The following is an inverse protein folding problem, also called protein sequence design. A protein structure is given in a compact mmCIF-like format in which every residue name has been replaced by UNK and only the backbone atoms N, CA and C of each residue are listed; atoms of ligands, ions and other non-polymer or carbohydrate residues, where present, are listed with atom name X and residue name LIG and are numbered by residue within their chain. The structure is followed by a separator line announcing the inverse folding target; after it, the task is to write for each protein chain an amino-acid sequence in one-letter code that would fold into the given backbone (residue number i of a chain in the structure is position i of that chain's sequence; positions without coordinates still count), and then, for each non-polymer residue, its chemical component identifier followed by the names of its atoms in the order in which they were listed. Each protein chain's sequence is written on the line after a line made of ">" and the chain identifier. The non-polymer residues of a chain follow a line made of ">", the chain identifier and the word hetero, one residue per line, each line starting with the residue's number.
data_IF_605617925565
#
_entry.id   IF_605617925565
#
_cell.length_a   1.000
_cell.length_b   1.000
_cell.length_c   1.000
_cell.angle_alpha   90.00
_cell.angle_beta   90.00
_cell.angle_gamma   90.00
#
_symmetry.space_group_name_H-M   'P 1'
#
loop_
_entity.id
_entity.type
_entity.pdbx_description
1 polymer ?
#
# COMPACT_ATOMS: atom_id res chain seq x y z
N UNK A 1 -6.84 29.45 1.64
CA UNK A 1 -6.91 27.67 1.11
C UNK A 1 -6.11 26.98 1.25
N UNK A 2 -5.78 26.01 1.99
CA UNK A 2 -4.73 24.92 1.83
C UNK A 2 -5.23 24.81 0.15
N UNK A 3 -4.32 24.65 0.18
CA UNK A 3 -4.52 23.76 -2.01
C UNK A 3 -5.21 22.83 -2.12
N UNK A 4 -5.75 22.35 -2.84
CA UNK A 4 -6.35 21.07 -3.49
C UNK A 4 -5.81 19.96 -3.43
N UNK A 5 -4.25 20.56 -3.90
CA UNK A 5 -2.81 19.87 -4.26
C UNK A 5 -2.33 19.51 -3.06
N UNK A 6 -2.54 19.49 -1.90
CA UNK A 6 -1.57 19.54 -0.93
C UNK A 6 -1.70 17.95 -0.04
N UNK A 7 -2.23 17.09 -0.51
CA UNK A 7 -2.21 15.94 0.34
C UNK A 7 -2.67 14.95 -1.33
N UNK A 8 -2.24 15.47 -2.37
CA UNK A 8 -2.59 14.23 -3.74
C UNK A 8 -0.71 14.50 -4.11
N UNK A 9 0.23 14.14 -3.37
CA UNK A 9 1.54 14.35 -3.79
C UNK A 9 2.36 12.36 -3.94
N UNK A 10 1.23 12.18 -4.87
CA UNK A 10 1.81 10.50 -5.51
C UNK A 10 2.46 10.88 -6.55
N UNK A 11 2.92 9.74 -6.95
CA UNK A 11 4.29 10.25 -8.09
C UNK A 11 3.40 10.33 -9.24
N UNK A 12 4.52 11.75 -9.94
CA UNK A 12 3.78 12.87 -10.95
C UNK A 12 4.99 11.58 -12.24
N UNK A 13 5.40 10.69 -12.24
CA UNK A 13 6.16 10.24 -13.40
C UNK A 13 5.45 9.90 -14.49
N UNK A 14 4.74 9.27 -14.38
CA UNK A 14 3.11 8.82 -15.51
C UNK A 14 2.73 9.79 -15.56
N UNK A 15 2.41 10.73 -15.42
CA UNK A 15 1.46 12.32 -15.73
C UNK A 15 1.50 12.29 -17.47
N UNK A 16 2.52 12.09 -18.10
CA UNK A 16 2.18 12.37 -19.34
C UNK A 16 1.73 11.24 -20.02
N UNK A 17 1.38 10.09 -19.49
CA UNK A 17 0.12 8.59 -20.24
C UNK A 17 -0.85 8.97 -19.15
N UNK A 18 -0.72 9.59 -18.06
CA UNK A 18 -2.11 9.95 -17.81
C UNK A 18 -2.98 10.91 -18.38
N UNK A 19 -2.25 12.05 -19.00
CA UNK A 19 -2.81 12.64 -19.63
C UNK A 19 -2.90 12.29 -20.90
N UNK A 20 -2.55 11.56 -21.72
CA UNK A 20 -2.74 10.87 -23.13
C UNK A 20 -4.09 9.97 -23.12
N UNK A 21 -3.97 9.25 -21.64
CA UNK A 21 -5.66 8.45 -21.71
C UNK A 21 -6.12 8.96 -21.17
N UNK A 22 -6.43 10.24 -20.51
CA UNK A 22 -7.14 11.14 -19.85
C UNK A 22 -7.66 10.67 -18.41
N UNK A 23 -7.05 9.94 -18.07
CA UNK A 23 -7.15 9.10 -16.63
C UNK A 23 -6.20 9.76 -15.44
N UNK A 24 -6.99 9.71 -14.38
CA UNK A 24 -6.42 10.23 -13.21
C UNK A 24 -4.64 9.62 -12.89
N UNK A 25 -4.12 10.25 -12.64
CA UNK A 25 -2.55 10.00 -12.24
C UNK A 25 -2.61 8.78 -11.48
N UNK A 26 -3.22 8.59 -10.14
CA UNK A 26 -3.12 7.61 -9.06
C UNK A 26 -4.06 6.34 -9.62
N UNK A 27 -4.51 6.31 -10.84
CA UNK A 27 -5.28 5.22 -11.09
C UNK A 27 -4.11 4.50 -11.83
N UNK A 28 -3.24 5.06 -12.53
CA UNK A 28 -2.25 4.87 -13.29
C UNK A 28 -1.30 4.04 -12.96
N UNK A 29 -0.60 4.72 -11.78
CA UNK A 29 0.28 4.43 -10.78
C UNK A 29 -0.78 3.18 -9.91
N UNK A 30 -1.60 2.93 -9.71
CA UNK A 30 -1.86 1.63 -9.42
C UNK A 30 -1.89 0.53 -10.09
N UNK A 31 -2.42 1.04 -11.56
CA UNK A 31 -2.35 0.10 -12.52
C UNK A 31 -0.94 -0.84 -12.49
N UNK A 32 0.21 0.32 -12.56
CA UNK A 32 1.65 0.05 -12.85
C UNK A 32 2.21 -0.83 -11.86
N UNK A 33 2.02 -0.05 -10.84
CA UNK A 33 2.53 -0.71 -9.30
C UNK A 33 1.57 -2.38 -9.24
N UNK A 34 0.32 -2.30 -9.91
CA UNK A 34 0.18 -3.57 -9.65
C UNK A 34 0.66 -4.85 -10.41
N UNK A 35 1.02 -4.49 -11.79
CA UNK A 35 1.77 -5.14 -12.72
C UNK A 35 3.34 -5.76 -11.78
N UNK A 36 3.94 -4.29 -11.24
CA UNK A 36 4.94 -4.71 -11.01
C UNK A 36 4.90 -5.62 -9.67
N UNK A 37 3.89 -5.85 -8.80
CA UNK A 37 3.41 -6.45 -8.07
C UNK A 37 3.35 -7.79 -7.84
N UNK A 38 2.57 -8.09 -9.30
CA UNK A 38 2.31 -9.63 -9.28
C UNK A 38 3.86 -9.88 -10.40
N UNK A 39 4.59 -9.42 -11.13
CA UNK A 39 6.08 -9.59 -10.48
C UNK A 39 6.48 -9.85 -9.61
N UNK A 40 6.79 -9.05 -8.81
CA UNK A 40 7.73 -9.52 -7.54
C UNK A 40 6.85 -10.83 -6.64
N UNK A 41 5.82 -10.86 -6.47
CA UNK A 41 4.76 -11.82 -6.07
C UNK A 41 5.63 -13.42 -6.85
N UNK A 42 5.97 -13.10 -8.27
CA UNK A 42 6.25 -14.55 -8.59
C UNK A 42 7.61 -14.48 -7.91
N UNK A 43 8.40 -13.47 -8.37
CA UNK A 43 10.22 -14.09 -7.54
C UNK A 43 9.79 -14.15 -6.39
N UNK A 44 9.17 -13.61 -5.26
CA UNK A 44 8.79 -13.83 -3.77
C UNK A 44 8.80 -15.32 -4.41
N UNK A 45 7.85 -15.81 -4.81
CA UNK A 45 7.67 -17.47 -4.68
C UNK A 45 8.24 -18.04 -5.00
N UNK A 46 9.25 -17.68 -5.98
CA UNK A 46 10.65 -18.60 -6.40
C UNK A 46 11.46 -18.64 -5.82
N UNK A 47 12.15 -17.36 -5.41
CA UNK A 47 13.27 -17.40 -4.07
C UNK A 47 12.57 -17.48 -2.58
N UNK A 48 11.72 -17.37 -2.02
CA UNK A 48 11.41 -17.20 -0.34
C UNK A 48 10.59 -18.60 -0.37
N UNK A 49 11.32 -19.87 -0.39
CA UNK A 49 11.23 -21.30 -0.39
C UNK A 49 11.16 -21.37 1.41
N UNK A 50 10.31 -22.38 1.30
CA UNK A 50 10.17 -22.35 3.06
C UNK A 50 11.47 -22.84 3.68
N UNK A 51 12.24 -23.32 2.91
CA UNK A 51 13.40 -24.27 3.90
C UNK A 51 14.32 -22.83 3.69
N UNK A 52 14.28 -22.05 3.01
CA UNK A 52 15.24 -21.01 2.80
C UNK A 52 15.18 -19.79 3.49
N UNK A 53 14.12 -19.26 3.74
CA UNK A 53 13.71 -18.11 4.51
C UNK A 53 12.58 -18.35 5.54
N UNK A 54 12.97 -17.71 6.45
CA UNK A 54 12.33 -17.79 7.69
C UNK A 54 10.60 -16.60 7.75
N UNK A 55 9.68 -17.62 8.27
CA UNK A 55 8.15 -17.13 8.13
C UNK A 55 8.26 -15.69 8.28
N UNK A 56 8.55 -14.81 9.18
CA UNK A 56 8.28 -13.62 9.36
C UNK A 56 8.86 -12.78 8.48
N UNK A 57 9.61 -13.37 7.50
CA UNK A 57 10.16 -12.27 6.71
C UNK A 57 9.54 -12.72 5.28
N UNK A 58 9.15 -13.70 4.95
CA UNK A 58 7.81 -14.35 3.81
C UNK A 58 6.83 -13.30 4.32
N UNK A 59 6.06 -13.28 5.58
CA UNK A 59 4.97 -12.26 5.60
C UNK A 59 5.66 -10.71 5.42
N UNK A 60 6.55 -10.40 6.43
CA UNK A 60 7.09 -9.09 6.20
C UNK A 60 7.41 -8.33 5.09
N UNK A 61 7.87 -9.09 4.14
CA UNK A 61 8.11 -8.33 2.79
C UNK A 61 7.75 -8.23 2.03
N UNK A 62 6.45 -8.43 1.35
CA UNK A 62 5.24 -8.32 0.94
C UNK A 62 4.22 -7.43 1.37
N UNK A 63 3.80 -7.55 2.62
CA UNK A 63 3.91 -6.00 3.30
C UNK A 63 4.52 -4.74 2.98
N UNK A 64 5.51 -4.97 3.21
CA UNK A 64 6.41 -3.86 3.22
C UNK A 64 6.54 -3.33 1.96
N UNK A 65 6.45 -4.34 1.05
CA UNK A 65 6.39 -3.66 -0.68
C UNK A 65 5.22 -2.97 -1.01
N UNK A 66 3.90 -3.88 -0.29
CA UNK A 66 2.91 -3.40 -0.55
C UNK A 66 2.69 -1.67 0.10
N UNK A 67 2.90 -1.41 1.61
CA UNK A 67 2.97 -0.20 1.67
C UNK A 67 4.21 0.73 1.10
N UNK A 68 5.07 0.37 0.57
CA UNK A 68 5.88 1.48 -0.21
C UNK A 68 5.22 1.82 -1.85
N UNK A 69 4.10 0.68 -2.54
CA UNK A 69 3.64 0.79 -3.68
C UNK A 69 2.94 1.83 -3.45
N UNK A 70 1.67 1.66 -2.49
CA UNK A 70 0.73 2.52 -2.16
C UNK A 70 1.53 3.77 -1.72
N UNK A 71 2.24 4.34 -1.10
CA UNK A 71 2.54 5.34 -0.96
C UNK A 71 3.34 6.17 -1.94
N UNK A 72 3.77 5.30 -2.88
CA UNK A 72 4.13 5.64 -4.05
C UNK A 72 3.10 6.10 -5.12
N UNK A 73 1.79 5.32 -5.32
CA UNK A 73 1.09 6.10 -6.09
C UNK A 73 -0.29 7.07 -5.32
N UNK A 74 -0.23 7.10 -3.99
CA UNK A 74 -1.03 7.77 -3.28
C UNK A 74 -0.74 9.11 -2.53
N UNK A 75 0.82 9.18 -2.24
CA UNK A 75 1.67 9.75 -1.77
C UNK A 75 1.21 10.44 -0.19
N UNK A 76 1.14 11.55 0.11
CA UNK A 76 0.75 11.54 1.83
C UNK A 76 -0.49 11.35 1.98
N UNK A 77 -1.22 11.24 1.44
CA UNK A 77 -2.73 10.92 1.58
C UNK A 77 -2.70 9.16 2.14
N UNK A 78 -1.93 8.41 1.87
CA UNK A 78 -2.41 7.22 2.45
C UNK A 78 -2.06 7.16 3.47
N UNK A 79 -1.09 8.14 4.53
CA UNK A 79 -0.38 8.32 5.93
C UNK A 79 -2.04 8.27 6.73
N UNK A 80 -2.96 9.22 6.27
CA UNK A 80 -4.06 9.40 6.97
C UNK A 80 -4.71 7.92 7.22
N UNK A 81 -4.86 6.79 6.17
CA UNK A 81 -5.33 5.35 5.78
C UNK A 81 -5.08 5.05 6.69
N UNK A 82 -3.42 4.81 6.58
CA UNK A 82 -2.57 3.66 7.30
C UNK A 82 -2.25 3.91 8.71
N UNK A 83 -3.07 5.50 9.04
CA UNK A 83 -3.04 5.92 10.70
C UNK A 83 -4.40 4.79 11.29
N UNK A 84 -5.57 5.08 10.43
CA UNK A 84 -6.64 5.14 10.88
C UNK A 84 -6.57 3.66 10.89
N UNK A 85 -6.43 2.58 10.07
CA UNK A 85 -6.34 1.67 10.10
C UNK A 85 -5.63 0.78 11.01
N UNK A 86 -4.21 1.56 11.40
CA UNK A 86 -3.30 1.32 12.07
C UNK A 86 -4.14 0.84 13.61
N UNK A 87 -4.60 2.43 13.76
CA UNK A 87 -5.48 2.53 14.90
C UNK A 87 -6.83 2.39 15.50
N UNK A 88 -7.27 1.83 14.48
CA UNK A 88 -8.59 1.03 14.50
C UNK A 88 -8.51 -0.69 14.64
N UNK A 89 -6.81 -0.88 13.94
CA UNK A 89 -6.75 -2.35 14.68
C UNK A 89 -6.04 -2.32 16.02
N UNK A 90 -5.17 -1.57 16.52
CA UNK A 90 -4.93 -1.16 17.92
C UNK A 90 -6.08 -1.42 19.25
N UNK A 91 -7.23 -0.61 18.51
CA UNK A 91 -8.30 -0.50 19.12
C UNK A 91 -8.76 -1.68 19.37
N UNK A 92 -8.97 -2.60 18.39
CA UNK A 92 -9.59 -3.56 18.55
C UNK A 92 -9.11 -4.83 19.18
N UNK A 93 -7.57 -4.63 18.74
CA UNK A 93 -6.56 -5.71 19.44
C UNK A 93 -6.48 -5.53 21.18
N UNK A 94 -6.46 -4.02 21.86
CA UNK A 94 -6.58 -3.74 23.05
C UNK A 94 -8.18 -4.09 23.83
N UNK A 95 -9.21 -4.10 23.01
CA UNK A 95 -10.58 -3.49 23.44
C UNK A 95 -10.77 -5.30 24.16
N UNK A 96 -11.13 -5.40 25.48
CA UNK A 96 -11.27 -6.34 26.21
C UNK A 96 -12.82 -7.25 25.43
N UNK A 97 -12.42 -8.62 25.26
CA UNK A 97 -13.76 -9.61 24.99
C UNK A 97 -14.87 -8.98 25.70
N UNK A 98 -14.75 -8.85 26.88
CA UNK A 98 -16.49 -8.43 27.76
C UNK A 98 -16.84 -7.41 27.56
N UNK A 99 -16.09 -6.36 26.64
CA UNK A 99 -17.15 -5.29 26.62
C UNK A 99 -17.61 -5.29 24.95
N UNK A 100 -16.61 -6.44 23.86
CA UNK A 100 -17.12 -6.32 22.69
C UNK A 100 -18.02 -7.68 23.00
N UNK A 101 -18.16 -8.79 23.27
CA UNK A 101 -19.08 -9.91 22.89
C UNK A 101 -19.76 -9.27 24.16
N UNK A 102 -20.51 -8.88 24.47
CA UNK A 102 -21.56 -8.93 25.27
C UNK A 102 -23.27 -8.22 24.34
#
# INVERSE_FOLDING_TARGET
>A
MPGIHTFYDGSVLLKPIANSLGIEIDKINLVVCQIISLMLAYVHYSMFSATKVSRMTRIAFPAICGLLFCYFCYGNAMKHLLLLVGLSYAIMHSSPPEIVHK
#
